data_IF_348543692341
#
_entry.id   IF_348543692341
#
_cell.length_a   1.000
_cell.length_b   1.000
_cell.length_c   1.000
_cell.angle_alpha   90.00
_cell.angle_beta   90.00
_cell.angle_gamma   90.00
#
_symmetry.space_group_name_H-M   'P 1'
#
loop_
_entity.id
_entity.type
_entity.pdbx_description
1 polymer ?
#
# COMPACT_ATOMS: atom_id res chain seq x y z
N UNK A 1 -47.42 21.42 27.19
CA UNK A 1 -47.76 20.48 26.30
C UNK A 1 -46.42 20.93 25.37
N UNK A 2 -45.44 22.32 24.91
CA UNK A 2 -45.04 22.49 23.89
C UNK A 2 -43.57 21.86 23.95
N UNK A 3 -43.08 21.62 25.35
CA UNK A 3 -41.30 20.94 25.87
C UNK A 3 -41.14 19.82 25.09
N UNK A 4 -42.04 18.97 24.90
CA UNK A 4 -42.17 17.89 23.87
C UNK A 4 -41.66 17.64 22.71
N UNK A 5 -42.21 18.83 21.37
CA UNK A 5 -42.25 18.76 20.35
C UNK A 5 -41.31 19.42 20.04
N UNK A 6 -40.01 20.18 21.08
CA UNK A 6 -39.11 21.10 20.58
C UNK A 6 -38.13 19.72 20.85
N UNK A 7 -38.10 19.08 21.44
CA UNK A 7 -36.92 18.05 21.89
C UNK A 7 -36.76 16.67 21.25
N UNK A 8 -38.30 16.65 20.35
CA UNK A 8 -38.27 15.98 19.29
C UNK A 8 -37.72 16.16 17.80
N UNK A 9 -38.55 17.65 17.46
CA UNK A 9 -37.18 18.45 16.38
C UNK A 9 -36.29 18.53 16.44
N UNK A 10 -35.33 18.78 17.65
CA UNK A 10 -34.03 18.96 18.08
C UNK A 10 -33.16 17.39 17.80
N UNK A 11 -33.71 16.20 18.41
CA UNK A 11 -33.18 15.05 17.82
C UNK A 11 -33.80 14.71 16.52
N UNK A 12 -34.20 14.92 15.85
CA UNK A 12 -34.58 14.53 14.29
C UNK A 12 -33.61 15.31 13.77
N UNK A 13 -33.45 16.68 14.20
CA UNK A 13 -32.23 17.03 13.32
C UNK A 13 -30.84 16.81 13.76
N UNK A 14 -30.51 15.95 14.76
CA UNK A 14 -29.10 15.63 14.82
C UNK A 14 -29.12 14.16 14.38
N UNK A 15 -30.54 13.67 14.03
CA UNK A 15 -30.14 12.39 12.93
C UNK A 15 -30.24 12.67 11.55
N UNK A 16 -31.02 13.62 11.08
CA UNK A 16 -30.79 14.17 9.85
C UNK A 16 -29.06 14.33 9.63
N UNK A 17 -28.35 15.41 10.35
CA UNK A 17 -27.26 15.52 10.87
C UNK A 17 -26.34 14.42 10.52
N UNK A 18 -26.78 13.27 11.34
CA UNK A 18 -25.61 12.18 11.68
C UNK A 18 -25.80 11.32 10.27
N UNK A 19 -26.89 11.24 9.14
CA UNK A 19 -27.21 10.98 8.26
C UNK A 19 -26.46 11.50 7.08
N UNK A 20 -25.85 12.91 7.15
CA UNK A 20 -25.07 13.39 6.39
C UNK A 20 -23.39 12.29 6.26
N UNK A 21 -23.77 11.32 7.01
CA UNK A 21 -22.48 10.65 7.35
C UNK A 21 -22.12 9.19 6.06
N UNK A 22 -23.20 9.50 4.75
CA UNK A 22 -22.78 7.64 4.08
C UNK A 22 -22.97 8.64 2.36
N UNK A 23 -22.67 9.73 2.29
CA UNK A 23 -22.51 9.99 0.95
C UNK A 23 -21.38 10.84 0.79
N UNK A 24 -20.07 10.15 0.86
CA UNK A 24 -18.50 10.15 0.43
C UNK A 24 -18.66 10.14 -1.07
N UNK A 25 -18.92 11.49 -1.52
CA UNK A 25 -18.90 12.27 -3.28
C UNK A 25 -17.44 11.99 -3.24
N UNK A 26 -16.59 11.51 -4.23
CA UNK A 26 -15.39 11.27 -4.45
C UNK A 26 -14.21 10.60 -3.15
N UNK A 27 -15.04 9.09 -3.03
CA UNK A 27 -13.55 8.46 -2.32
C UNK A 27 -13.65 7.60 -3.95
N UNK A 28 -12.43 8.21 -4.43
CA UNK A 28 -11.36 7.78 -5.58
C UNK A 28 -10.88 6.64 -5.19
N UNK A 29 -11.77 4.83 -4.51
CA UNK A 29 -11.33 3.59 -4.22
C UNK A 29 -9.63 3.75 -4.98
N UNK A 30 -8.68 3.32 -3.68
CA UNK A 30 -7.34 3.23 -4.68
C UNK A 30 -7.64 1.23 -4.82
N UNK A 31 -7.24 1.56 -6.31
CA UNK A 31 -7.13 0.21 -6.68
C UNK A 31 -5.94 -0.52 -6.41
N UNK A 32 -5.14 -1.14 -6.44
CA UNK A 32 -4.22 -2.21 -6.39
C UNK A 32 -4.37 -2.84 -7.38
N UNK A 33 -3.43 -2.73 -7.62
CA UNK A 33 -3.15 -4.66 -9.23
C UNK A 33 -1.41 -4.93 -8.87
N UNK A 34 -1.33 -5.97 -8.14
CA UNK A 34 -0.39 -6.67 -8.32
C UNK A 34 -0.24 -8.04 -9.37
N UNK A 35 0.98 -8.58 -9.43
CA UNK A 35 1.30 -9.73 -10.24
C UNK A 35 1.46 -10.85 -9.34
N UNK A 36 0.62 -12.00 -9.37
CA UNK A 36 0.63 -13.05 -8.77
C UNK A 36 2.32 -13.88 -8.90
N UNK A 37 2.86 -13.81 -7.84
CA UNK A 37 4.54 -14.49 -7.63
C UNK A 37 4.21 -15.79 -7.20
N UNK A 38 4.88 -16.86 -7.60
CA UNK A 38 4.91 -17.72 -6.92
C UNK A 38 5.76 -17.16 -5.63
N UNK A 39 5.56 -18.93 -4.46
CA UNK A 39 6.23 -18.50 -3.20
C UNK A 39 7.56 -18.65 -3.16
N UNK A 40 7.84 -18.82 -4.00
CA UNK A 40 9.86 -18.93 -3.91
C UNK A 40 10.20 -17.31 -4.20
N UNK A 41 9.39 -16.88 -5.38
CA UNK A 41 9.59 -15.58 -6.09
C UNK A 41 9.39 -14.77 -5.13
N UNK A 42 7.89 -14.79 -4.30
CA UNK A 42 7.74 -14.20 -3.30
C UNK A 42 8.78 -13.85 -1.89
N UNK A 43 9.03 -15.26 -1.56
CA UNK A 43 10.23 -15.21 -0.46
C UNK A 43 11.63 -14.56 -1.11
N UNK A 44 12.16 -14.71 -1.95
CA UNK A 44 13.22 -13.76 -2.72
C UNK A 44 12.64 -12.29 -2.65
N UNK A 45 11.48 -12.12 -3.06
CA UNK A 45 11.28 -10.56 -3.12
C UNK A 45 11.66 -9.89 -1.77
N UNK A 46 10.39 -10.34 -0.91
CA UNK A 46 10.84 -10.27 0.80
C UNK A 46 12.00 -10.26 1.21
N UNK A 47 13.16 -11.33 0.97
CA UNK A 47 14.26 -10.92 1.22
C UNK A 47 15.45 -9.88 0.83
N UNK A 48 15.02 -10.09 -0.87
CA UNK A 48 15.83 -8.71 -1.38
C UNK A 48 15.34 -6.99 -0.70
N UNK A 49 14.41 -6.75 -0.18
CA UNK A 49 13.30 -5.97 0.44
C UNK A 49 14.50 -5.14 1.62
N UNK A 50 15.66 -6.17 2.11
CA UNK A 50 16.12 -5.53 2.61
C UNK A 50 17.29 -4.83 2.54
N UNK A 51 17.99 -4.95 0.81
CA UNK A 51 18.80 -4.22 0.44
C UNK A 51 18.45 -3.08 0.35
N UNK A 52 17.49 -2.45 0.97
CA UNK A 52 17.00 -0.84 1.28
C UNK A 52 17.63 -0.15 1.75
N UNK A 53 18.52 -1.27 3.17
CA UNK A 53 18.95 -0.70 4.48
C UNK A 53 20.25 -0.03 4.00
N UNK A 54 20.85 -1.02 2.94
CA UNK A 54 22.19 -1.09 2.52
C UNK A 54 22.82 0.18 1.22
N UNK A 55 21.00 1.31 0.94
CA UNK A 55 21.33 2.36 -0.16
C UNK A 55 20.63 1.96 -1.26
N UNK A 56 19.70 0.39 -1.43
CA UNK A 56 19.33 0.86 -2.69
C UNK A 56 17.93 1.56 -2.51
N UNK A 57 17.35 2.46 -3.25
CA UNK A 57 16.25 3.23 -3.48
C UNK A 57 15.17 2.38 -3.97
N UNK A 58 14.84 1.76 -4.62
CA UNK A 58 14.28 0.82 -5.63
C UNK A 58 14.86 -0.80 -5.16
N UNK A 59 13.85 -1.29 -5.20
CA UNK A 59 13.32 -3.10 -4.89
C UNK A 59 12.22 -2.94 -5.16
N UNK A 60 11.62 -3.61 -6.35
CA UNK A 60 10.28 -4.19 -7.12
C UNK A 60 10.61 -5.52 -7.84
N UNK A 61 9.29 -6.01 -8.51
CA UNK A 61 8.98 -7.04 -9.46
C UNK A 61 8.10 -6.64 -10.37
N UNK A 62 8.84 -7.58 -11.27
CA UNK A 62 7.77 -7.36 -13.15
C UNK A 62 8.17 -8.46 -13.42
N UNK A 63 7.16 -8.82 -14.04
CA UNK A 63 6.88 -10.15 -15.14
C UNK A 63 8.14 -11.63 -14.22
N UNK A 64 7.72 -11.62 -12.79
CA UNK A 64 8.30 -12.28 -12.00
C UNK A 64 9.67 -12.23 -12.03
N UNK A 65 10.41 -11.28 -11.92
CA UNK A 65 11.68 -10.82 -11.98
C UNK A 65 11.86 -9.60 -10.76
N UNK A 66 12.55 -10.56 -9.81
CA UNK A 66 12.97 -9.74 -8.75
C UNK A 66 14.30 -8.24 -9.14
N UNK A 67 14.01 -7.11 -9.28
CA UNK A 67 14.85 -5.65 -9.72
C UNK A 67 15.20 -5.15 -8.49
N UNK A 68 16.23 -4.58 -8.45
CA UNK A 68 16.84 -3.69 -7.80
C UNK A 68 18.09 -2.26 -8.08
N UNK A 69 17.78 -1.02 -7.87
CA UNK A 69 18.89 -0.10 -8.25
C UNK A 69 18.71 0.85 -7.33
N UNK A 70 20.34 1.35 -7.30
CA UNK A 70 20.85 2.09 -5.72
C UNK A 70 19.87 3.60 -5.91
N UNK A 71 19.84 4.38 -7.37
CA UNK A 71 19.51 5.49 -7.82
C UNK A 71 19.13 5.76 -8.94
N UNK A 72 18.32 7.04 -9.08
CA UNK A 72 18.40 7.27 -10.32
C UNK A 72 19.49 7.56 -11.14
N UNK A 73 19.20 6.68 -12.51
CA UNK A 73 20.47 7.05 -13.25
C UNK A 73 21.39 5.61 -12.98
N UNK A 74 21.24 4.66 -11.87
CA UNK A 74 22.08 3.88 -11.80
C UNK A 74 21.81 2.73 -12.67
N UNK A 75 22.51 1.16 -12.82
CA UNK A 75 22.28 -0.19 -13.56
C UNK A 75 20.94 -0.80 -12.63
N UNK A 76 20.14 -1.24 -13.36
CA UNK A 76 19.11 -2.00 -13.00
C UNK A 76 19.46 -3.16 -12.40
N UNK A 77 19.61 -4.08 -11.39
CA UNK A 77 20.18 -5.63 -11.36
C UNK A 77 18.73 -6.56 -10.89
N UNK A 78 19.08 -7.23 -11.67
CA UNK A 78 17.87 -8.63 -11.78
C UNK A 78 18.47 -9.85 -10.65
N UNK A 79 18.03 -9.92 -9.30
CA UNK A 79 18.17 -10.32 -8.56
C UNK A 79 17.32 -12.15 -8.67
N UNK A 80 18.75 -12.99 -8.85
CA UNK A 80 17.97 -14.30 -9.49
C UNK A 80 17.78 -15.15 -8.27
N UNK A 81 19.04 -15.18 -6.98
CA UNK A 81 18.90 -16.07 -5.86
C UNK A 81 19.11 -15.07 -4.51
N UNK A 82 18.71 -15.65 -3.27
CA UNK A 82 19.34 -15.15 -2.26
C UNK A 82 20.73 -15.09 -2.16
N UNK A 83 21.93 -16.49 -2.95
CA UNK A 83 22.96 -15.63 -2.61
C UNK A 83 23.50 -14.45 -3.32
N UNK A 84 22.85 -13.95 -4.38
CA UNK A 84 23.31 -12.99 -4.91
C UNK A 84 22.81 -11.31 -3.38
N UNK A 85 21.45 -11.80 -2.97
CA UNK A 85 20.78 -10.88 -1.95
C UNK A 85 22.17 -10.88 -0.88
N UNK A 86 22.68 -11.72 -0.79
CA UNK A 86 23.44 -11.61 0.58
C UNK A 86 24.99 -11.15 0.34
N UNK A 87 25.27 -11.07 -1.35
CA UNK A 87 26.59 -10.77 -1.70
C UNK A 87 26.52 -9.17 -2.00
N UNK A 88 25.04 -8.56 -2.16
CA UNK A 88 24.56 -7.06 -1.81
C UNK A 88 24.21 -6.22 -1.04
N UNK A 89 24.07 -7.23 0.22
CA UNK A 89 24.28 -6.96 1.75
C UNK A 89 25.89 -6.65 2.62
N UNK A 90 26.18 -7.13 1.85
CA UNK A 90 27.88 -6.74 2.57
C UNK A 90 28.52 -5.28 2.14
#
# INVERSE_FOLDING_TARGET
MVGDLSKENQMLRKDVDGLKLTLNKEDSERIFVDEELTKETYQLFKHSRQLKGVGYKYVWHREGKILARKNDGADIIFIRNISQVNDLLK
#
